data_IF_232120365490
#
_entry.id   IF_232120365490
#
_cell.length_a   1.000
_cell.length_b   1.000
_cell.length_c   1.000
_cell.angle_alpha   90.00
_cell.angle_beta   90.00
_cell.angle_gamma   90.00
#
_symmetry.space_group_name_H-M   'P 1'
#
loop_
_entity.id
_entity.type
_entity.pdbx_description
1 polymer ?
#
# COMPACT_ATOMS: atom_id res chain seq x y z
N UNK A 1 -30.54 -22.85 -18.84
CA UNK A 1 -30.63 -21.42 -18.97
C UNK A 1 -28.68 -20.85 -18.91
N UNK A 2 -28.52 -19.62 -19.78
CA UNK A 2 -27.63 -19.38 -20.19
C UNK A 2 -27.51 -18.61 -18.88
N UNK A 3 -26.28 -18.56 -17.86
CA UNK A 3 -26.39 -17.59 -16.94
C UNK A 3 -25.27 -16.48 -17.59
N UNK A 4 -26.15 -15.26 -18.12
CA UNK A 4 -24.99 -14.07 -18.18
C UNK A 4 -24.04 -14.21 -17.43
N UNK A 5 -22.67 -14.50 -18.19
CA UNK A 5 -21.42 -14.42 -17.72
C UNK A 5 -21.32 -12.72 -16.82
N UNK A 6 -22.05 -11.66 -17.62
CA UNK A 6 -21.59 -10.54 -16.61
C UNK A 6 -22.61 -10.52 -15.61
N UNK A 7 -23.63 -11.56 -15.16
CA UNK A 7 -24.33 -11.28 -14.13
C UNK A 7 -23.24 -12.28 -12.65
N UNK A 8 -22.82 -13.18 -13.66
CA UNK A 8 -22.57 -14.04 -12.72
C UNK A 8 -20.95 -13.56 -11.65
N UNK A 9 -20.65 -12.35 -12.57
CA UNK A 9 -19.60 -11.91 -12.24
C UNK A 9 -19.93 -10.63 -11.03
N UNK A 10 -21.13 -9.91 -11.74
CA UNK A 10 -21.38 -9.15 -10.55
C UNK A 10 -22.12 -9.33 -9.55
N UNK A 11 -22.65 -10.80 -9.14
CA UNK A 11 -23.17 -11.60 -8.07
C UNK A 11 -21.32 -12.22 -7.33
N UNK A 12 -20.19 -12.22 -8.26
CA UNK A 12 -18.67 -12.44 -7.34
C UNK A 12 -18.92 -10.84 -6.56
N UNK A 13 -18.77 -10.34 -7.31
CA UNK A 13 -18.75 -8.55 -6.84
C UNK A 13 -19.34 -8.36 -5.51
N UNK A 14 -20.76 -8.70 -5.28
CA UNK A 14 -21.50 -8.75 -4.36
C UNK A 14 -21.47 -9.60 -3.19
N UNK A 15 -21.02 -10.67 -3.48
CA UNK A 15 -20.19 -11.70 -2.62
C UNK A 15 -19.04 -10.90 -2.41
N UNK A 16 -17.93 -10.58 -2.76
CA UNK A 16 -16.97 -9.57 -2.17
C UNK A 16 -17.28 -8.95 -1.02
N UNK A 17 -18.30 -7.97 -1.77
CA UNK A 17 -18.61 -6.92 -0.24
C UNK A 17 -19.83 -7.61 0.80
N UNK A 18 -20.34 -8.33 0.75
CA UNK A 18 -20.90 -9.21 1.62
C UNK A 18 -19.42 -9.68 2.62
N UNK A 19 -18.89 -10.50 1.82
CA UNK A 19 -17.62 -10.92 3.24
C UNK A 19 -16.78 -10.04 3.84
N UNK A 20 -16.68 -8.81 3.77
CA UNK A 20 -16.43 -7.75 3.83
C UNK A 20 -14.69 -7.35 3.67
N UNK A 21 -14.75 -7.68 2.48
CA UNK A 21 -13.03 -7.74 1.96
C UNK A 21 -13.19 -6.01 1.34
N UNK A 22 -11.94 -5.92 1.38
CA UNK A 22 -11.51 -4.23 0.55
C UNK A 22 -11.85 -3.62 -0.59
N UNK A 23 -12.33 -2.15 -0.66
CA UNK A 23 -12.93 -2.29 -1.95
C UNK A 23 -12.06 -1.86 -2.48
N UNK A 24 -10.90 -2.25 -2.74
CA UNK A 24 -9.82 -2.19 -4.11
C UNK A 24 -10.00 -3.77 -4.35
N UNK A 25 -9.98 -4.50 -3.23
CA UNK A 25 -10.36 -5.97 -3.84
C UNK A 25 -11.32 -6.53 -4.31
N UNK A 26 -12.84 -6.15 -4.40
CA UNK A 26 -13.78 -5.69 -4.76
C UNK A 26 -14.06 -4.88 -6.01
N UNK A 27 -12.79 -4.52 -6.64
CA UNK A 27 -12.79 -3.82 -7.77
C UNK A 27 -11.85 -4.70 -8.95
N UNK A 28 -10.86 -4.83 -8.46
CA UNK A 28 -9.85 -5.88 -8.91
C UNK A 28 -10.20 -7.41 -9.03
N UNK A 29 -10.66 -8.10 -8.38
CA UNK A 29 -11.03 -9.40 -8.64
C UNK A 29 -12.34 -9.88 -9.83
N UNK A 30 -13.37 -8.87 -9.56
CA UNK A 30 -14.41 -8.67 -10.80
C UNK A 30 -13.66 -8.71 -12.05
N UNK A 31 -12.42 -7.59 -11.59
CA UNK A 31 -11.79 -7.09 -13.18
C UNK A 31 -11.04 -8.18 -13.92
N UNK A 32 -10.11 -8.75 -12.94
CA UNK A 32 -9.34 -9.95 -13.25
C UNK A 32 -10.59 -11.06 -14.03
N UNK A 33 -11.24 -11.39 -13.21
CA UNK A 33 -12.31 -12.78 -13.64
C UNK A 33 -13.05 -12.14 -14.64
N UNK A 34 -13.41 -10.66 -15.59
CA UNK A 34 -13.72 -10.14 -16.63
C UNK A 34 -12.37 -10.36 -17.65
N UNK A 35 -11.28 -10.26 -17.39
CA UNK A 35 -10.08 -10.68 -18.61
C UNK A 35 -9.83 -11.78 -18.06
N UNK A 36 -9.98 -12.70 -17.67
CA UNK A 36 -10.29 -14.32 -17.95
C UNK A 36 -10.95 -14.60 -18.79
N UNK A 37 -12.55 -14.42 -18.46
CA UNK A 37 -13.60 -14.34 -19.50
C UNK A 37 -13.62 -13.83 -20.84
N UNK A 38 -12.90 -12.99 -20.75
CA UNK A 38 -12.88 -12.28 -22.39
C UNK A 38 -11.77 -13.33 -23.07
N UNK A 39 -11.02 -13.93 -22.37
CA UNK A 39 -9.79 -14.53 -23.29
C UNK A 39 -10.14 -16.19 -23.56
N UNK A 40 -11.44 -16.49 -22.90
CA UNK A 40 -11.81 -17.63 -22.89
C UNK A 40 -12.82 -17.96 -23.93
N UNK A 41 -13.35 -16.69 -24.24
CA UNK A 41 -14.77 -16.16 -25.31
C UNK A 41 -14.79 -17.23 -26.44
N UNK A 42 -15.87 -17.86 -26.62
CA UNK A 42 -16.86 -17.75 -26.52
C UNK A 42 -17.07 -19.32 -25.20
N UNK A 43 -16.07 -19.58 -24.35
CA UNK A 43 -16.63 -20.74 -23.61
C UNK A 43 -16.95 -20.00 -22.15
N UNK A 44 -18.14 -20.48 -21.54
CA UNK A 44 -18.57 -20.23 -20.25
C UNK A 44 -17.10 -20.54 -18.98
N UNK A 45 -17.32 -19.43 -18.25
CA UNK A 45 -16.43 -19.34 -17.14
C UNK A 45 -16.83 -21.00 -16.28
N UNK A 46 -17.90 -21.21 -16.02
CA UNK A 46 -18.24 -22.70 -15.28
C UNK A 46 -17.71 -23.74 -15.97
N UNK A 47 -17.07 -23.97 -17.52
CA UNK A 47 -16.29 -24.79 -18.06
C UNK A 47 -15.10 -24.83 -18.25
N UNK A 48 -14.78 -23.96 -17.91
CA UNK A 48 -13.05 -23.30 -17.92
C UNK A 48 -12.22 -24.64 -17.42
N UNK A 49 -11.83 -25.23 -17.69
CA UNK A 49 -10.51 -26.29 -17.47
C UNK A 49 -9.35 -25.76 -17.18
N UNK A 50 -8.88 -26.54 -16.47
CA UNK A 50 -6.67 -26.69 -16.40
C UNK A 50 -6.03 -26.58 -17.36
N UNK A 51 -6.34 -26.30 -19.06
CA UNK A 51 -6.11 -26.44 -20.12
C UNK A 51 -6.28 -25.10 -20.67
N UNK A 52 -7.25 -24.08 -19.91
CA UNK A 52 -7.03 -22.75 -20.61
C UNK A 52 -6.87 -21.72 -19.04
N UNK A 53 -6.33 -22.24 -18.19
CA UNK A 53 -5.66 -21.40 -17.61
C UNK A 53 -4.39 -21.82 -17.66
N UNK A 54 -3.42 -23.11 -17.92
CA UNK A 54 -2.43 -22.81 -18.72
C UNK A 54 -2.01 -21.85 -19.68
N UNK A 55 -2.93 -21.89 -20.96
CA UNK A 55 -3.11 -21.45 -22.20
C UNK A 55 -3.03 -19.38 -21.56
N UNK A 56 -3.96 -19.39 -20.73
CA UNK A 56 -3.73 -18.22 -19.79
C UNK A 56 -2.46 -17.65 -19.33
N UNK A 57 -2.30 -18.50 -18.47
CA UNK A 57 -1.07 -18.17 -18.05
C UNK A 57 0.22 -18.03 -18.60
N UNK A 58 -0.14 -18.67 -19.65
CA UNK A 58 1.03 -18.25 -20.75
C UNK A 58 1.14 -17.51 -21.64
N UNK A 59 0.51 -16.16 -21.77
CA UNK A 59 -0.28 -15.52 -22.19
C UNK A 59 0.14 -14.17 -21.54
N UNK A 60 -0.05 -13.92 -20.04
CA UNK A 60 0.00 -13.47 -19.54
C UNK A 60 1.68 -13.49 -19.06
N UNK A 61 2.39 -14.36 -19.34
CA UNK A 61 4.00 -14.48 -19.07
C UNK A 61 4.41 -13.94 -20.76
N UNK A 62 4.14 -14.65 -21.78
CA UNK A 62 4.93 -14.28 -22.87
C UNK A 62 4.29 -13.64 -23.41
N UNK A 63 2.82 -13.08 -23.81
CA UNK A 63 2.17 -12.06 -24.61
C UNK A 63 2.05 -10.80 -23.75
N UNK A 64 1.85 -10.61 -23.13
CA UNK A 64 1.82 -9.42 -22.07
C UNK A 64 2.53 -9.27 -20.87
N UNK A 65 3.89 -10.25 -21.11
CA UNK A 65 4.78 -9.71 -20.04
C UNK A 65 4.99 -9.10 -18.84
N UNK A 66 3.25 -9.85 -17.62
CA UNK A 66 3.18 -9.38 -16.66
C UNK A 66 4.40 -10.03 -15.47
N UNK A 67 5.07 -9.47 -14.51
CA UNK A 67 5.38 -9.57 -13.32
C UNK A 67 5.26 -11.09 -12.77
N UNK A 68 5.47 -12.06 -12.11
CA UNK A 68 5.18 -12.69 -11.36
C UNK A 68 4.16 -11.98 -10.33
N UNK A 69 4.69 -11.63 -9.72
CA UNK A 69 3.55 -10.75 -8.65
C UNK A 69 1.97 -10.47 -9.28
N UNK A 70 2.22 -9.87 -10.09
CA UNK A 70 1.33 -9.89 -11.25
C UNK A 70 0.03 -10.95 -11.30
N UNK A 71 0.90 -11.89 -12.20
CA UNK A 71 0.10 -12.83 -12.50
C UNK A 71 -0.24 -13.60 -11.14
N UNK A 72 0.12 -13.98 -9.81
CA UNK A 72 -0.11 -14.74 -9.00
C UNK A 72 -1.65 -13.98 -8.39
N UNK A 73 -1.32 -12.33 -8.06
CA UNK A 73 -2.44 -11.82 -8.03
C UNK A 73 -3.68 -12.25 -9.02
N UNK A 74 -3.74 -11.89 -10.05
CA UNK A 74 -4.68 -12.39 -11.05
C UNK A 74 -4.73 -13.92 -10.53
N UNK A 75 -4.36 -14.79 -10.48
CA UNK A 75 -4.96 -16.33 -10.70
C UNK A 75 -5.25 -16.31 -8.64
N UNK A 76 -4.80 -15.19 -7.68
CA UNK A 76 -5.40 -15.55 -6.74
C UNK A 76 -6.81 -14.78 -6.65
N UNK A 77 -7.50 -14.15 -7.40
CA UNK A 77 -8.41 -13.33 -7.82
C UNK A 77 -9.51 -14.60 -8.92
N UNK A 78 -9.05 -15.42 -9.42
CA UNK A 78 -9.60 -16.17 -10.20
C UNK A 78 -9.32 -17.27 -9.19
N UNK A 79 -8.98 -17.69 -8.10
CA UNK A 79 -9.06 -18.89 -7.33
C UNK A 79 -10.01 -18.62 -6.38
N UNK A 80 -10.21 -17.54 -5.89
CA UNK A 80 -11.53 -16.51 -5.02
C UNK A 80 -12.66 -17.19 -5.97
N UNK A 81 -13.08 -16.58 -6.81
CA UNK A 81 -13.82 -16.75 -7.51
C UNK A 81 -14.73 -18.08 -8.27
N UNK A 82 -13.48 -18.65 -8.28
CA UNK A 82 -14.29 -20.55 -8.45
C UNK A 82 -14.18 -21.10 -6.79
N UNK A 83 -13.95 -20.62 -6.05
CA UNK A 83 -14.36 -20.81 -4.84
C UNK A 83 -15.42 -20.89 -4.42
N UNK A 84 -15.88 -19.22 -4.92
CA UNK A 84 -17.27 -18.83 -4.86
C UNK A 84 -18.13 -19.42 -5.50
N UNK A 85 -18.01 -19.94 -7.13
CA UNK A 85 -18.30 -21.06 -7.89
C UNK A 85 -19.07 -22.02 -7.61
N UNK A 86 -18.12 -22.88 -6.02
CA UNK A 86 -18.11 -24.23 -5.86
C UNK A 86 -19.17 -24.05 -4.62
N UNK A 87 -19.15 -22.77 -3.80
CA UNK A 87 -20.09 -22.18 -2.49
C UNK A 87 -21.47 -22.36 -3.16
N UNK A 88 -22.09 -21.56 -4.26
CA UNK A 88 -23.22 -21.20 -4.96
C UNK A 88 -23.39 -22.82 -5.59
N UNK A 89 -22.71 -24.02 -5.37
CA UNK A 89 -22.95 -25.31 -6.30
C UNK A 89 -22.99 -24.78 -7.67
N UNK A 90 -22.44 -24.04 -8.61
CA UNK A 90 -22.45 -24.12 -10.05
C UNK A 90 -21.11 -24.81 -10.51
N UNK A 91 -20.22 -25.37 -9.32
CA UNK A 91 -19.29 -26.56 -10.12
C UNK A 91 -18.88 -27.27 -9.31
N UNK A 92 -17.94 -28.50 -9.62
CA UNK A 92 -17.94 -29.48 -7.90
C UNK A 92 -16.56 -29.15 -7.68
N UNK A 93 -15.67 -28.13 -8.60
CA UNK A 93 -13.88 -28.32 -8.32
C UNK A 93 -13.71 -27.24 -8.47
N UNK A 94 -12.39 -26.50 -7.92
CA UNK A 94 -11.33 -25.32 -8.68
C UNK A 94 -10.65 -26.24 -9.34
N UNK A 95 -10.92 -25.21 -10.81
CA UNK A 95 -9.88 -25.70 -11.66
C UNK A 95 -8.21 -24.66 -11.41
N UNK A 96 -7.98 -23.62 -10.67
CA UNK A 96 -7.29 -22.75 -10.49
C UNK A 96 -6.33 -23.46 -9.63
N UNK A 97 -6.52 -23.99 -8.39
CA UNK A 97 -5.42 -24.51 -7.07
C UNK A 97 -4.80 -25.60 -7.78
N UNK A 98 -4.93 -26.40 -8.84
CA UNK A 98 -3.65 -27.60 -9.35
C UNK A 98 -2.83 -26.46 -10.22
N UNK A 99 -3.60 -25.66 -10.83
CA UNK A 99 -2.26 -24.70 -11.54
C UNK A 99 -1.55 -23.48 -10.33
N UNK A 100 -2.14 -23.26 -9.33
CA UNK A 100 -1.48 -22.61 -8.62
C UNK A 100 -0.29 -23.12 -8.15
N UNK A 101 -0.42 -24.55 -7.67
CA UNK A 101 0.49 -25.31 -6.85
C UNK A 101 1.57 -26.03 -7.77
N UNK A 102 1.40 -26.21 -9.06
CA UNK A 102 2.30 -26.49 -10.49
C UNK A 102 3.01 -25.37 -10.46
N UNK A 103 2.62 -24.16 -11.13
CA UNK A 103 3.24 -23.56 -12.33
C UNK A 103 3.53 -21.83 -11.52
N UNK A 104 2.69 -21.98 -10.17
CA UNK A 104 3.07 -20.58 -9.89
C UNK A 104 3.88 -20.20 -8.27
N UNK A 105 3.53 -21.43 -7.32
CA UNK A 105 4.51 -21.45 -6.29
C UNK A 105 5.97 -22.44 -6.53
N UNK A 106 5.92 -22.66 -7.62
CA UNK A 106 7.40 -23.12 -7.62
C UNK A 106 7.98 -22.30 -8.65
N UNK A 107 8.00 -21.14 -8.84
CA UNK A 107 8.19 -20.27 -10.18
C UNK A 107 8.85 -19.20 -8.82
N UNK A 108 10.40 -18.86 -8.52
CA UNK A 108 10.51 -17.62 -7.81
C UNK A 108 11.36 -17.13 -9.30
N UNK A 109 10.94 -15.76 -8.89
CA UNK A 109 11.83 -14.68 -9.60
C UNK A 109 13.18 -14.35 -8.81
N UNK A 110 13.76 -14.51 -9.85
CA UNK A 110 15.52 -14.58 -8.87
C UNK A 110 15.81 -13.33 -9.63
N UNK A 111 15.03 -12.17 -10.30
CA UNK A 111 15.14 -10.87 -10.77
C UNK A 111 15.32 -10.14 -9.89
N UNK A 112 17.09 -9.93 -9.53
CA UNK A 112 17.61 -8.96 -8.67
C UNK A 112 16.85 -7.59 -9.07
N UNK A 113 16.29 -7.23 -10.10
CA UNK A 113 15.99 -5.79 -10.46
C UNK A 113 14.68 -5.44 -10.11
N UNK A 114 14.00 -6.25 -8.84
CA UNK A 114 12.40 -6.19 -8.60
C UNK A 114 13.28 -5.16 -7.05
N UNK A 115 14.96 -5.45 -6.43
CA UNK A 115 15.02 -4.66 -5.28
C UNK A 115 14.71 -3.19 -5.36
N UNK A 116 13.75 -2.59 -4.22
CA UNK A 116 13.83 -1.33 -4.40
C UNK A 116 15.16 -0.56 -3.84
N UNK A 117 15.53 0.25 -4.14
CA UNK A 117 16.84 1.08 -3.70
C UNK A 117 16.54 1.85 -2.35
N UNK A 118 17.43 1.84 -1.16
CA UNK A 118 17.24 2.51 -0.13
C UNK A 118 17.78 3.59 -0.48
N UNK A 119 17.60 4.67 -0.21
CA UNK A 119 18.27 6.17 -0.14
C UNK A 119 18.67 6.30 0.96
N UNK A 120 19.89 6.96 1.10
CA UNK A 120 20.73 7.33 2.35
C UNK A 120 19.83 8.62 3.41
N UNK A 121 20.44 8.82 4.23
CA UNK A 121 20.01 10.04 5.37
C UNK A 121 20.04 11.40 4.53
N UNK A 122 21.56 11.40 3.96
CA UNK A 122 21.63 12.51 3.52
C UNK A 122 20.79 12.61 1.77
N UNK A 123 20.79 11.90 1.28
CA UNK A 123 19.47 11.70 0.03
C UNK A 123 18.14 12.04 0.65
N UNK A 124 17.60 11.56 1.74
CA UNK A 124 16.59 11.73 2.25
C UNK A 124 16.68 13.81 2.73
N UNK A 125 18.01 14.26 2.90
CA UNK A 125 17.57 15.19 3.44
C UNK A 125 17.62 16.25 1.96
N UNK A 126 18.53 15.89 1.02
CA UNK A 126 18.19 16.49 0.05
C UNK A 126 16.86 16.66 -0.88
N UNK A 127 16.39 15.62 -0.80
CA UNK A 127 15.21 15.42 -1.09
C UNK A 127 14.11 16.41 -0.61
N UNK A 128 14.38 16.72 0.78
CA UNK A 128 13.11 17.25 1.67
C UNK A 128 13.87 19.01 1.17
N UNK A 129 15.17 19.09 1.40
CA UNK A 129 15.73 20.41 1.28
C UNK A 129 14.92 20.99 -0.45
N UNK A 130 14.58 20.16 -1.25
CA UNK A 130 14.27 20.42 -2.35
C UNK A 130 13.33 20.89 -2.66
N UNK A 131 11.77 20.79 -1.21
CA UNK A 131 10.58 20.74 -1.03
C UNK A 131 10.21 22.18 -0.95
N UNK A 132 9.94 23.40 -2.10
CA UNK A 132 9.57 24.77 -1.54
C UNK A 132 8.17 24.87 -0.88
N UNK A 133 7.30 23.94 -1.22
CA UNK A 133 5.78 24.37 -0.91
C UNK A 133 5.65 23.71 0.33
N UNK A 134 4.90 23.91 1.50
CA UNK A 134 4.75 23.81 2.97
C UNK A 134 4.12 22.24 3.56
N UNK A 135 3.31 22.40 2.42
CA UNK A 135 2.32 21.00 2.40
C UNK A 135 3.12 19.74 1.67
N UNK A 136 3.81 20.06 0.92
CA UNK A 136 4.19 19.17 0.66
C UNK A 136 5.87 18.61 0.99
N UNK A 137 6.52 19.87 1.59
CA UNK A 137 7.14 19.27 2.98
C UNK A 137 7.03 18.30 4.41
N UNK A 138 5.71 19.38 4.36
CA UNK A 138 4.99 18.53 5.61
C UNK A 138 4.48 16.93 5.39
N UNK A 139 4.33 16.54 3.77
CA UNK A 139 3.69 15.38 3.60
C UNK A 139 4.90 14.31 3.54
N UNK A 140 6.27 14.88 2.63
CA UNK A 140 7.31 14.13 2.85
C UNK A 140 7.84 13.81 3.75
N UNK A 141 7.95 14.76 4.93
CA UNK A 141 8.20 14.32 6.10
C UNK A 141 7.84 13.06 6.94
N UNK A 142 6.35 13.40 6.93
CA UNK A 142 5.61 12.97 7.79
C UNK A 142 5.87 11.08 7.48
N UNK A 143 5.53 10.86 6.04
CA UNK A 143 6.56 9.74 5.66
C UNK A 143 7.49 9.03 5.90
N UNK A 144 8.35 9.87 5.45
CA UNK A 144 9.96 9.32 6.52
C UNK A 144 10.12 9.46 7.69
N UNK A 145 9.33 10.18 8.28
CA UNK A 145 9.74 9.97 10.05
C UNK A 145 8.41 9.12 10.50
N UNK A 146 8.16 8.66 10.04
CA UNK A 146 6.42 7.72 10.97
C UNK A 146 6.46 6.44 9.94
N UNK A 147 6.84 6.25 8.65
CA UNK A 147 6.50 5.23 7.98
C UNK A 147 5.20 4.90 8.32
N UNK A 148 4.25 5.80 7.83
CA UNK A 148 2.66 5.69 7.68
C UNK A 148 2.56 5.40 6.51
N UNK A 149 1.49 4.78 5.88
CA UNK A 149 1.01 4.56 5.07
C UNK A 149 0.42 5.47 4.46
N UNK A 150 0.50 5.49 2.73
CA UNK A 150 -0.29 6.89 1.81
C UNK A 150 -1.68 6.86 2.35
N UNK A 151 -2.50 5.57 2.04
CA UNK A 151 -3.96 5.69 2.82
C UNK A 151 -3.63 6.18 4.30
N UNK A 152 -3.38 5.48 5.37
CA UNK A 152 -2.84 6.33 6.47
C UNK A 152 -2.54 7.75 6.48
N UNK A 153 -1.86 8.57 5.94
CA UNK A 153 -1.58 9.90 5.68
C UNK A 153 -2.64 10.58 5.26
N UNK A 154 -3.75 10.07 4.18
CA UNK A 154 -4.89 10.68 3.51
C UNK A 154 -6.12 10.74 4.35
N UNK A 155 -6.08 9.58 4.96
CA UNK A 155 -7.43 9.65 6.22
C UNK A 155 -6.99 10.68 7.62
N UNK A 156 -6.00 11.14 7.78
CA UNK A 156 -5.62 12.21 8.61
C UNK A 156 -6.47 13.28 8.76
N UNK A 157 -6.83 13.69 9.75
CA UNK A 157 -7.72 15.10 10.13
C UNK A 157 -6.95 15.42 10.71
N UNK A 158 -6.93 17.20 11.05
CA UNK A 158 -6.30 18.10 11.86
C UNK A 158 -6.43 17.33 13.29
N UNK A 159 -7.43 16.84 13.83
CA UNK A 159 -7.84 16.96 15.31
C UNK A 159 -7.02 15.50 15.89
N UNK A 160 -6.38 14.98 14.21
CA UNK A 160 -5.64 13.63 14.67
C UNK A 160 -4.11 13.80 14.91
N UNK A 161 -3.81 14.88 15.08
CA UNK A 161 -2.37 15.70 15.24
C UNK A 161 -2.55 16.35 16.76
N UNK A 162 -1.64 15.77 17.09
CA UNK A 162 -1.18 16.58 18.49
C UNK A 162 0.51 17.02 18.41
N UNK A 163 0.43 18.27 18.47
CA UNK A 163 1.70 18.89 18.33
C UNK A 163 2.88 19.12 19.31
N UNK A 164 1.70 19.04 20.50
CA UNK A 164 2.59 19.49 22.06
C UNK A 164 3.08 17.72 22.32
N UNK A 165 2.30 16.86 21.97
CA UNK A 165 3.15 15.31 22.26
C UNK A 165 3.78 14.50 21.21
N UNK A 166 3.54 15.52 20.00
CA UNK A 166 4.36 14.77 18.88
C UNK A 166 3.72 13.43 18.25
N UNK A 167 2.44 13.13 18.24
CA UNK A 167 2.00 12.13 17.91
C UNK A 167 0.82 12.51 16.66
N UNK A 168 0.78 11.84 15.92
CA UNK A 168 -0.18 11.15 15.24
C UNK A 168 -1.35 9.93 15.49
N UNK A 169 -2.66 9.91 15.57
CA UNK A 169 -3.86 8.66 16.32
C UNK A 169 -4.05 8.78 14.66
N UNK A 170 -3.57 7.49 14.56
CA UNK A 170 -4.52 6.52 13.04
C UNK A 170 -5.36 6.51 12.91
N UNK A 171 -6.70 6.82 11.87
CA UNK A 171 -7.81 6.07 11.97
C UNK A 171 -7.45 4.24 11.63
N UNK A 172 -8.50 3.44 12.44
CA UNK A 172 -8.78 2.17 12.31
C UNK A 172 -9.17 1.72 11.01
N UNK A 173 -8.49 0.82 10.56
CA UNK A 173 -8.48 0.47 9.11
C UNK A 173 -9.20 -1.40 9.43
N UNK A 174 -9.69 -2.17 8.90
CA UNK A 174 -10.77 -3.20 8.81
C UNK A 174 -9.79 -4.54 9.15
N UNK A 175 -7.96 -4.48 9.16
CA UNK A 175 -7.07 -4.76 9.64
C UNK A 175 -6.04 -4.41 10.65
N UNK A 176 -6.85 -3.58 11.13
CA UNK A 176 -5.59 -3.00 12.11
C UNK A 176 -5.95 -2.12 13.21
N UNK A 177 -5.44 -2.34 14.05
CA UNK A 177 -6.00 -1.03 16.02
C UNK A 177 -6.02 -0.53 15.26
N UNK A 178 -6.55 0.92 16.11
CA UNK A 178 -5.96 2.08 16.51
C UNK A 178 -4.75 2.02 17.06
N UNK A 179 -3.61 2.54 16.58
CA UNK A 179 -2.44 3.32 17.19
C UNK A 179 -1.69 4.64 16.84
N UNK A 180 -0.91 5.04 17.63
CA UNK A 180 -0.78 6.36 17.96
C UNK A 180 1.24 5.92 17.72
N UNK A 181 1.88 6.75 16.65
CA UNK A 181 2.82 6.99 15.76
C UNK A 181 3.83 8.40 16.69
N UNK A 182 4.57 8.56 16.41
CA UNK A 182 5.64 9.83 16.92
C UNK A 182 5.83 10.13 15.59
N UNK A 183 6.30 11.09 15.72
CA UNK A 183 6.90 12.54 14.88
C UNK A 183 7.80 13.10 15.73
N UNK A 184 9.47 13.51 15.01
CA UNK A 184 10.04 14.21 15.85
C UNK A 184 9.82 15.65 15.25
N UNK A 185 10.93 16.78 15.68
CA UNK A 185 10.95 17.97 15.67
C UNK A 185 11.12 18.58 14.60
N UNK A 186 11.62 17.80 13.65
CA UNK A 186 12.15 18.39 12.20
C UNK A 186 10.60 18.31 11.31
N UNK A 187 9.66 17.34 11.64
CA UNK A 187 8.23 16.87 11.00
C UNK A 187 7.33 17.90 11.80
N UNK A 188 7.50 17.96 13.05
CA UNK A 188 6.64 18.91 14.13
C UNK A 188 6.87 20.45 13.34
N UNK A 189 8.03 20.50 13.14
CA UNK A 189 8.09 22.16 12.45
C UNK A 189 7.41 22.45 11.25
N UNK A 190 7.74 20.99 10.22
CA UNK A 190 7.12 21.40 8.87
C UNK A 190 5.47 21.64 9.14
N UNK A 191 4.90 20.70 10.15
CA UNK A 191 3.30 20.22 10.37
C UNK A 191 3.12 21.76 10.81
N UNK A 192 3.68 22.22 12.03
CA UNK A 192 3.40 24.26 12.20
C UNK A 192 3.06 25.07 11.42
N UNK A 193 3.83 25.06 10.27
CA UNK A 193 4.35 25.63 9.33
C UNK A 193 3.01 25.56 8.11
N UNK A 194 2.38 23.93 7.49
CA UNK A 194 1.64 23.86 7.09
C UNK A 194 1.01 24.16 7.41
N UNK A 195 0.37 24.10 8.94
CA UNK A 195 -1.13 24.57 9.53
C UNK A 195 -1.15 25.73 9.90
N UNK A 196 -0.26 26.39 9.30
CA UNK A 196 -0.23 28.18 9.78
C UNK A 196 -1.02 28.14 8.56
N UNK A 197 -0.81 27.79 7.37
CA UNK A 197 -0.92 28.34 5.81
C UNK A 197 -2.15 27.15 5.96
N UNK A 198 -2.79 26.12 5.56
CA UNK A 198 -3.82 25.73 5.19
C UNK A 198 -4.68 26.10 5.59
N UNK A 199 -5.16 27.11 6.63
CA UNK A 199 -6.83 27.59 6.73
C UNK A 199 -6.88 28.94 6.18
N UNK A 200 -5.63 29.30 5.26
CA UNK A 200 -5.92 30.53 3.76
C UNK A 200 -6.65 29.46 2.27
N UNK A 201 -5.81 27.63 2.58
CA UNK A 201 -6.10 26.68 1.39
C UNK A 201 -7.67 26.15 1.72
N UNK A 202 -8.20 26.07 3.00
CA UNK A 202 -9.60 25.32 3.20
C UNK A 202 -10.74 26.06 3.00
N UNK A 203 -11.09 26.61 1.71
CA UNK A 203 -12.03 27.14 1.03
C UNK A 203 -13.54 26.45 1.48
N UNK A 204 -13.41 25.07 1.64
CA UNK A 204 -14.41 24.17 1.73
C UNK A 204 -14.46 23.55 3.22
N UNK A 205 -14.28 23.75 3.84
CA UNK A 205 -14.14 23.48 5.75
C UNK A 205 -13.80 22.23 5.68
N UNK A 206 -13.34 21.89 4.93
CA UNK A 206 -12.47 20.20 5.26
C UNK A 206 -11.48 20.10 6.42
N UNK A 207 -12.53 19.01 7.08
CA UNK A 207 -11.46 18.56 8.50
C UNK A 207 -10.14 17.51 8.28
N UNK A 208 -9.89 17.61 6.70
CA UNK A 208 -8.61 16.49 6.11
C UNK A 208 -7.27 17.42 7.22
N UNK A 209 -6.41 16.80 7.27
CA UNK A 209 -5.44 17.78 7.69
C UNK A 209 -4.21 17.54 6.46
N UNK A 210 -4.54 17.26 5.38
CA UNK A 210 -3.47 17.60 3.85
C UNK A 210 -5.54 17.98 3.16
N UNK A 211 -4.74 19.09 2.14
CA UNK A 211 -5.78 19.42 1.25
C UNK A 211 -5.23 19.40 -0.58
N UNK A 212 -6.00 18.91 -1.01
CA UNK A 212 -5.71 19.17 -2.18
C UNK A 212 -5.94 20.74 -2.43
N UNK A 213 -5.49 20.97 -4.24
CA UNK A 213 -5.40 22.33 -4.71
C UNK A 213 -6.92 22.70 -4.74
N UNK A 214 -7.69 21.85 -4.92
CA UNK A 214 -9.57 22.33 -4.76
C UNK A 214 -10.08 22.39 -3.14
N UNK A 215 -9.19 22.66 -2.34
CA UNK A 215 -9.69 22.67 -0.81
C UNK A 215 -10.43 21.31 -0.14
N UNK A 216 -10.05 20.65 -1.13
CA UNK A 216 -10.60 19.31 -0.54
C UNK A 216 -9.58 17.75 -0.02
N UNK A 217 -9.84 16.76 0.59
CA UNK A 217 -9.01 15.74 1.58
C UNK A 217 -8.44 15.52 -0.13
N UNK A 218 -6.53 15.57 0.22
CA UNK A 218 -5.88 15.01 -0.97
C UNK A 218 -6.15 13.49 -0.92
N UNK A 219 -5.96 12.55 -2.31
CA UNK A 219 -6.05 11.56 -2.43
C UNK A 219 -4.68 11.31 -2.54
N UNK A 220 -4.87 9.49 -2.45
CA UNK A 220 -3.82 8.63 -2.80
C UNK A 220 -3.10 9.08 -3.55
N UNK A 221 -3.47 8.66 -5.13
CA UNK A 221 -3.14 9.50 -6.94
C UNK A 221 -2.56 10.78 -6.27
N UNK A 222 -2.77 11.45 -5.60
CA UNK A 222 -2.50 12.88 -5.42
C UNK A 222 -0.81 13.05 -4.53
N UNK A 223 -0.99 11.95 -3.66
CA UNK A 223 0.26 12.12 -2.68
C UNK A 223 1.20 11.41 -3.19
N UNK A 224 0.94 10.40 -4.67
CA UNK A 224 1.72 9.55 -4.88
C UNK A 224 2.60 10.42 -6.19
N UNK A 225 1.98 11.02 -6.83
CA UNK A 225 2.23 11.64 -8.11
C UNK A 225 3.09 13.13 -7.46
N UNK A 226 2.68 13.49 -6.28
CA UNK A 226 3.41 14.02 -5.60
C UNK A 226 5.21 13.58 -5.41
N UNK A 227 5.38 12.86 -4.42
CA UNK A 227 6.05 12.13 -4.20
C UNK A 227 7.30 12.04 -5.32
N UNK A 228 6.60 11.12 -6.28
CA UNK A 228 7.35 10.64 -7.50
C UNK A 228 7.88 12.09 -8.07
N UNK A 229 7.40 12.93 -8.86
CA UNK A 229 7.45 14.66 -8.82
C UNK A 229 8.97 15.24 -8.08
N UNK A 230 8.68 14.99 -6.91
CA UNK A 230 9.77 15.43 -5.97
C UNK A 230 11.17 14.56 -6.27
N UNK A 231 10.72 13.35 -6.42
CA UNK A 231 12.29 12.31 -6.16
C UNK A 231 12.42 12.44 -7.64
N UNK A 232 11.77 12.44 -8.83
CA UNK A 232 12.32 12.87 -10.07
C UNK A 232 13.32 14.37 -9.82
N UNK A 233 13.13 15.62 -9.72
CA UNK A 233 13.30 16.50 -9.55
C UNK A 233 14.83 16.55 -8.94
N UNK A 234 15.22 15.39 -8.23
CA UNK A 234 16.09 15.32 -7.48
C UNK A 234 16.74 14.31 -7.87
N UNK A 235 16.55 13.67 -9.51
CA UNK A 235 17.39 12.35 -9.46
C UNK A 235 16.69 10.70 -8.74
N UNK A 236 16.35 10.82 -8.00
CA UNK A 236 16.02 9.51 -7.28
C UNK A 236 14.60 9.21 -7.79
N UNK A 237 13.96 8.99 -8.37
CA UNK A 237 12.92 8.84 -9.63
C UNK A 237 13.48 8.43 -11.33
N UNK A 238 13.17 7.48 -11.96
CA UNK A 238 13.60 7.76 -13.25
C UNK A 238 12.14 6.86 -13.37
N UNK A 239 10.65 7.55 -14.19
CA UNK A 239 9.56 6.99 -14.76
C UNK A 239 9.74 6.31 -15.95
N UNK A 240 10.73 6.34 -16.82
CA UNK A 240 11.06 5.70 -17.88
C UNK A 240 11.65 4.56 -17.48
N UNK A 241 12.32 3.84 -16.43
CA UNK A 241 13.19 2.75 -16.07
C UNK A 241 12.47 1.72 -16.84
N UNK A 242 12.91 0.77 -16.48
CA UNK A 242 12.27 -1.12 -16.16
C UNK A 242 12.42 -1.35 -15.01
N UNK A 243 13.55 -0.83 -14.49
CA UNK A 243 14.27 -1.19 -13.39
C UNK A 243 13.80 -0.56 -11.87
N UNK A 244 12.92 -1.22 -11.03
CA UNK A 244 12.38 -0.72 -9.61
C UNK A 244 12.95 -0.01 -8.88
N UNK A 245 14.62 -0.45 -8.87
CA UNK A 245 15.37 0.39 -7.92
C UNK A 245 15.65 2.13 -8.41
N UNK A 246 15.04 2.25 -9.51
CA UNK A 246 15.05 3.44 -10.26
C UNK A 246 13.93 4.36 -10.11
N UNK A 247 13.01 3.33 -9.10
CA UNK A 247 11.21 4.13 -8.74
C UNK A 247 11.41 4.54 -7.30
N UNK A 248 11.02 5.71 -7.01
CA UNK A 248 10.56 6.48 -5.88
C UNK A 248 8.95 6.41 -5.50
N UNK A 249 8.24 6.09 -4.32
CA UNK A 249 7.14 6.29 -4.29
C UNK A 249 7.30 6.28 -2.91
N UNK A 250 5.94 6.84 -2.21
CA UNK A 250 5.49 6.85 -0.97
C UNK A 250 6.02 6.10 0.18
N UNK A 251 5.95 4.39 -0.88
CA UNK A 251 6.54 3.13 -0.21
C UNK A 251 7.88 3.46 -0.09
N UNK A 252 8.75 3.86 -0.64
CA UNK A 252 10.05 4.34 -0.20
C UNK A 252 10.55 4.62 0.97
N UNK A 253 9.96 5.83 1.55
CA UNK A 253 9.80 6.30 2.50
C UNK A 253 9.65 5.40 3.72
N UNK A 254 8.58 4.75 3.60
CA UNK A 254 8.38 3.77 4.74
C UNK A 254 8.90 2.42 4.49
N UNK A 255 10.35 2.32 3.56
CA UNK A 255 11.34 1.50 3.55
C UNK A 255 12.79 1.72 4.18
N UNK A 256 12.67 3.16 3.62
CA UNK A 256 13.61 4.02 4.77
C UNK A 256 13.89 4.40 6.12
N UNK A 257 12.60 4.46 6.63
CA UNK A 257 11.83 4.46 7.92
C UNK A 257 12.16 2.88 8.55
N UNK A 258 12.23 1.99 7.92
CA UNK A 258 11.76 0.69 8.58
C UNK A 258 13.06 -0.03 8.82
N UNK A 259 14.35 0.23 7.49
CA UNK A 259 15.10 -0.16 7.65
C UNK A 259 16.79 0.68 8.51
N UNK A 260 16.55 1.91 8.24
CA UNK A 260 16.87 2.91 9.08
C UNK A 260 16.89 2.80 10.58
N UNK A 261 15.66 2.39 11.11
CA UNK A 261 15.10 2.58 12.62
C UNK A 261 16.23 0.83 12.60
N UNK A 262 15.88 -0.31 12.01
CA UNK A 262 16.67 -1.85 11.87
C UNK A 262 18.21 -1.28 11.86
N UNK A 263 18.52 -0.77 11.16
CA UNK A 263 20.04 -0.38 11.31
C UNK A 263 20.73 0.45 12.54
N UNK A 264 19.79 1.60 13.08
CA UNK A 264 20.24 2.22 14.38
C UNK A 264 19.74 1.36 15.39
N UNK A 265 19.36 -0.22 15.58
CA UNK A 265 19.52 -1.22 16.82
C UNK A 265 17.81 -0.99 17.34
N UNK A 266 17.28 -0.15 17.02
CA UNK A 266 15.72 -0.38 17.32
C UNK A 266 14.91 -1.75 17.68
N UNK A 267 14.51 -2.19 18.60
CA UNK A 267 13.86 -3.41 19.36
C UNK A 267 12.78 -3.48 17.92
N UNK A 268 12.30 -4.95 17.28
CA UNK A 268 11.73 -5.14 16.03
C UNK A 268 10.56 -5.10 16.55
N UNK A 269 10.05 -5.16 17.59
CA UNK A 269 8.70 -5.60 18.37
C UNK A 269 8.38 -3.84 18.16
N UNK A 270 9.08 -3.09 18.66
CA UNK A 270 8.61 -1.81 18.68
C UNK A 270 8.87 -0.83 16.99
N UNK A 271 9.54 -1.67 16.22
CA UNK A 271 9.15 -0.90 15.12
C UNK A 271 7.68 -1.69 14.06
N UNK A 272 7.67 -2.76 14.35
CA UNK A 272 6.34 -3.30 14.27
C UNK A 272 5.07 -2.71 14.72
N UNK A 273 5.25 -2.45 15.89
CA UNK A 273 4.02 -1.78 17.19
C UNK A 273 3.89 -0.35 15.78
N UNK A 274 4.85 0.05 15.70
CA UNK A 274 4.98 1.69 15.04
C UNK A 274 4.36 1.72 13.56
N UNK A 275 4.66 0.58 12.80
CA UNK A 275 4.36 -0.08 11.42
C UNK A 275 2.79 -0.10 11.49
N UNK A 276 2.43 -0.52 12.84
CA UNK A 276 1.33 -1.38 12.68
C UNK A 276 0.75 -2.96 11.44
N UNK A 277 2.16 -3.36 12.12
CA UNK A 277 1.87 -4.91 11.21
C UNK A 277 0.98 -5.91 12.05
N UNK A 278 0.43 -6.86 11.38
CA UNK A 278 -0.28 -7.61 12.15
C UNK A 278 0.61 -8.70 13.03
N UNK A 279 0.08 -8.98 14.54
CA UNK A 279 0.81 -9.97 15.24
C UNK A 279 0.61 -11.47 15.05
N UNK A 280 1.17 -12.22 14.27
CA UNK A 280 0.81 -13.56 14.11
C UNK A 280 0.94 -14.03 14.63
N UNK A 281 1.85 -14.17 16.48
CA UNK A 281 2.07 -15.27 17.36
C UNK A 281 0.88 -14.75 18.79
N UNK A 282 0.90 -15.99 19.11
CA UNK A 282 -0.35 -16.08 20.07
C UNK A 282 0.92 -15.21 21.70
N UNK A 283 1.73 -15.18 21.40
CA UNK A 283 2.62 -14.36 22.50
C UNK A 283 2.45 -13.01 22.52
N UNK A 284 2.47 -12.88 21.42
CA UNK A 284 1.95 -11.14 20.52
C UNK A 284 1.14 -10.29 21.46
N UNK A 285 0.12 -10.99 22.14
CA UNK A 285 -0.65 -10.68 22.81
C UNK A 285 -0.95 -10.15 24.09
N UNK A 286 0.10 -10.97 24.30
CA UNK A 286 0.71 -10.84 26.22
C UNK A 286 1.68 -9.69 26.19
N UNK A 287 2.68 -8.97 24.55
CA UNK A 287 3.38 -7.62 24.59
C UNK A 287 2.46 -7.07 25.08
N UNK A 288 2.80 -6.69 25.86
CA UNK A 288 2.62 -4.77 26.47
C UNK A 288 3.63 -3.97 26.21
N UNK A 289 3.33 -3.31 25.46
CA UNK A 289 4.88 -2.25 24.87
C UNK A 289 4.51 -1.00 25.43
N UNK A 290 5.40 -0.86 26.32
CA UNK A 290 5.26 0.65 26.95
C UNK A 290 5.20 1.99 26.23
N UNK A 291 4.05 2.53 25.99
CA UNK A 291 4.33 3.85 25.19
C UNK A 291 5.41 4.89 25.10
N UNK A 292 5.74 5.16 26.64
CA UNK A 292 6.63 5.66 26.92
C UNK A 292 8.27 5.48 26.53
N UNK A 293 8.51 4.46 26.56
CA UNK A 293 9.46 3.10 26.10
C UNK A 293 9.68 3.27 24.38
N UNK A 294 8.47 3.12 23.72
CA UNK A 294 8.58 3.53 22.52
C UNK A 294 8.93 4.64 22.27
N UNK A 295 8.32 5.60 22.43
CA UNK A 295 8.68 6.75 22.31
C UNK A 295 10.22 7.35 21.97
N UNK A 296 10.39 6.93 23.50
CA UNK A 296 12.05 7.16 23.91
C UNK A 296 12.71 6.69 23.04
N UNK A 297 12.54 5.29 22.76
CA UNK A 297 13.27 4.83 21.56
C UNK A 297 12.90 4.98 19.90
N UNK A 298 12.52 5.45 19.93
CA UNK A 298 11.65 6.38 18.59
C UNK A 298 12.56 7.44 18.27
N UNK A 299 12.77 8.00 19.19
CA UNK A 299 13.48 9.26 19.47
C UNK A 299 15.22 9.63 19.23
N UNK A 300 15.15 8.52 20.02
CA UNK A 300 16.85 7.90 19.77
C UNK A 300 17.44 7.27 18.62
N UNK A 301 16.59 6.52 17.75
CA UNK A 301 16.71 5.97 16.75
C UNK A 301 16.37 6.23 15.41
N UNK A 302 15.33 7.33 15.20
CA UNK A 302 15.01 8.12 13.44
C UNK A 302 15.88 8.76 13.23
N UNK A 303 16.37 9.01 12.33
CA UNK A 303 17.41 9.77 11.75
C UNK A 303 17.18 10.75 12.07
N UNK A 304 18.18 11.93 11.64
CA UNK A 304 17.95 13.08 11.44
C UNK A 304 18.18 13.94 10.79
N UNK A 305 17.59 14.80 9.78
CA UNK A 305 18.24 14.81 8.23
C UNK A 305 18.65 16.44 8.19
N UNK A 306 18.76 17.32 9.60
CA UNK A 306 19.33 18.15 9.86
C UNK A 306 18.76 19.62 8.90
N UNK A 307 17.35 19.52 9.08
CA UNK A 307 16.71 20.74 7.97
C UNK A 307 15.55 21.68 9.47
#
# INVERSE_FOLDING_TARGET
MEVDQVNLVQQFKEDCRVRGLAKGTCDIYPASVNAFANFIDPKPLQEANKSDLKSYLSYLRLDRKLRQASIERVFSALATFYDYLIEEELIAMNPVRPVQKRYLRAYKDTDESQMRRLISVEEASQLVNSILDTRDCAIVLLLLKTGIRCSELTSLDLENVDLKEQTLRLKPTAKRSNRVVYFDNEAATALLRWIAVRQNRNIKNCPALFLSKEGTRLERRGVHALVTKIAENVGLHNPSSPRMEEHFSPHNCRHWFTTHLIRSGMSRDFIKELRGDIRHEAIDIYNHIDKKELRESYLAHIPQLGI
#
